data_IF_217389388498
#
_entry.id   IF_217389388498
#
_cell.length_a   1.000
_cell.length_b   1.000
_cell.length_c   1.000
_cell.angle_alpha   90.00
_cell.angle_beta   90.00
_cell.angle_gamma   90.00
#
_symmetry.space_group_name_H-M   'P 1'
#
loop_
_entity.id
_entity.type
_entity.pdbx_description
1 polymer ?
#
# COMPACT_ATOMS: atom_id res chain seq x y z
N UNK A 1 15.54 -5.86 -29.09
CA UNK A 1 15.83 -5.94 -30.47
C UNK A 1 16.11 -7.35 -31.75
N UNK A 2 16.32 -8.41 -30.86
CA UNK A 2 16.14 -9.48 -30.88
C UNK A 2 15.10 -10.64 -31.75
N UNK A 3 13.84 -9.39 -31.51
CA UNK A 3 12.69 -10.36 -32.00
C UNK A 3 12.75 -9.85 -33.56
N UNK A 4 11.72 -10.72 -34.22
CA UNK A 4 11.69 -10.38 -35.09
C UNK A 4 10.91 -8.95 -35.92
N UNK A 5 10.87 -8.75 -36.94
CA UNK A 5 10.04 -6.90 -37.52
C UNK A 5 8.72 -7.46 -37.40
N UNK A 6 8.09 -8.62 -37.52
CA UNK A 6 6.62 -8.90 -37.23
C UNK A 6 6.35 -9.33 -36.11
N UNK A 7 6.55 -8.94 -35.24
CA UNK A 7 6.27 -8.77 -33.97
C UNK A 7 6.07 -7.58 -33.30
N UNK A 8 6.95 -6.20 -33.94
CA UNK A 8 6.81 -4.64 -33.66
C UNK A 8 5.51 -4.40 -34.87
N UNK A 9 5.12 -5.11 -35.96
CA UNK A 9 4.28 -4.51 -36.88
C UNK A 9 2.65 -5.03 -36.54
N UNK A 10 2.37 -5.74 -35.32
CA UNK A 10 1.44 -6.35 -35.14
C UNK A 10 0.84 -5.70 -33.64
N UNK A 11 1.47 -4.96 -33.00
CA UNK A 11 1.56 -4.28 -31.77
C UNK A 11 1.39 -2.87 -31.89
N UNK A 12 0.23 -2.09 -30.72
CA UNK A 12 0.29 -0.96 -30.76
C UNK A 12 1.77 -0.78 -29.93
N UNK A 13 2.14 0.41 -30.28
CA UNK A 13 3.27 1.20 -29.77
C UNK A 13 2.71 1.46 -27.71
N UNK A 14 2.09 1.11 -27.74
CA UNK A 14 1.54 1.73 -26.03
C UNK A 14 1.77 0.11 -25.71
N UNK A 15 1.30 -0.91 -26.06
CA UNK A 15 1.37 -2.19 -25.76
C UNK A 15 2.72 -2.58 -25.32
N UNK A 16 3.59 -2.13 -26.08
CA UNK A 16 5.24 -2.37 -25.81
C UNK A 16 5.01 -1.19 -24.73
N UNK A 17 5.32 -0.23 -24.23
CA UNK A 17 5.35 0.69 -23.14
C UNK A 17 5.18 0.49 -22.38
N UNK A 18 3.71 0.03 -21.96
CA UNK A 18 2.95 -0.46 -20.68
C UNK A 18 3.49 -2.36 -20.57
N UNK A 19 4.26 -2.63 -21.44
CA UNK A 19 5.16 -4.00 -21.02
C UNK A 19 6.39 -3.49 -20.44
N UNK A 20 7.20 -2.52 -20.73
CA UNK A 20 8.41 -2.11 -20.26
C UNK A 20 8.08 -1.54 -18.65
N UNK A 21 7.28 -0.85 -18.76
CA UNK A 21 6.71 -0.16 -17.63
C UNK A 21 6.03 -1.21 -16.35
N UNK A 22 6.01 -2.18 -17.04
CA UNK A 22 5.55 -3.11 -16.20
C UNK A 22 6.62 -3.79 -15.73
N UNK A 23 7.84 -3.86 -16.24
CA UNK A 23 9.20 -4.68 -16.00
C UNK A 23 9.62 -3.92 -15.14
N UNK A 24 9.97 -2.49 -14.93
CA UNK A 24 10.32 -1.54 -14.08
C UNK A 24 9.67 -1.48 -12.92
N UNK A 25 8.02 -1.84 -12.74
CA UNK A 25 7.57 -2.11 -11.33
C UNK A 25 8.28 -3.41 -10.76
N UNK A 26 8.16 -4.45 -11.95
CA UNK A 26 9.35 -5.56 -11.06
C UNK A 26 10.17 -5.66 -10.30
N UNK A 27 11.11 -4.78 -11.40
CA UNK A 27 12.59 -4.56 -10.72
C UNK A 27 12.38 -3.70 -9.78
N UNK A 28 11.84 -2.76 -9.67
CA UNK A 28 11.81 -1.80 -8.28
C UNK A 28 11.04 -2.93 -6.95
N UNK A 29 10.25 -3.84 -7.38
CA UNK A 29 9.75 -4.52 -6.31
C UNK A 29 10.37 -5.53 -5.68
N UNK A 30 11.66 -5.68 -6.79
CA UNK A 30 12.43 -7.17 -6.75
C UNK A 30 13.60 -6.48 -5.78
N UNK A 31 14.28 -5.27 -6.47
CA UNK A 31 15.44 -4.73 -5.72
C UNK A 31 15.50 -3.72 -4.44
N UNK A 32 14.63 -2.91 -4.21
CA UNK A 32 14.21 -2.22 -3.34
C UNK A 32 13.67 -3.32 -2.20
N UNK A 33 12.53 -3.31 -2.11
CA UNK A 33 11.43 -3.97 -1.22
C UNK A 33 11.97 -5.13 -0.87
N UNK A 34 12.20 -5.87 -1.43
CA UNK A 34 12.87 -7.56 -1.30
C UNK A 34 13.91 -7.24 -0.09
N UNK A 35 14.47 -6.48 -0.76
CA UNK A 35 16.29 -6.39 0.03
C UNK A 35 15.73 -5.65 1.74
N UNK A 36 14.83 -4.85 1.62
CA UNK A 36 14.10 -4.08 3.20
C UNK A 36 13.28 -5.28 3.86
N UNK A 37 12.80 -5.89 3.03
CA UNK A 37 12.27 -6.73 3.83
C UNK A 37 13.14 -7.81 4.56
N UNK A 38 13.99 -8.03 3.67
CA UNK A 38 14.85 -9.71 4.65
C UNK A 38 15.67 -8.98 5.23
N UNK A 39 16.69 -7.63 5.14
CA UNK A 39 17.06 -6.70 6.48
C UNK A 39 16.07 -6.17 7.39
N UNK A 40 14.85 -5.67 7.38
CA UNK A 40 14.04 -5.60 8.37
C UNK A 40 13.97 -6.47 9.19
N UNK A 41 13.59 -7.55 8.29
CA UNK A 41 13.06 -9.22 9.10
C UNK A 41 14.14 -9.54 9.70
N UNK A 42 15.54 -9.53 9.28
CA UNK A 42 16.55 -10.00 10.26
C UNK A 42 16.78 -9.18 11.12
N UNK A 43 16.66 -7.87 11.10
CA UNK A 43 17.28 -7.46 12.27
C UNK A 43 16.14 -7.37 13.30
N UNK A 44 14.80 -7.49 12.63
CA UNK A 44 13.66 -7.40 13.48
C UNK A 44 13.70 -8.82 14.69
N UNK A 45 14.27 -10.28 14.05
CA UNK A 45 14.43 -11.60 14.57
C UNK A 45 15.58 -11.06 15.24
N UNK A 46 16.59 -10.46 15.28
CA UNK A 46 17.74 -10.29 16.14
C UNK A 46 17.42 -8.89 17.51
N UNK A 47 16.21 -8.56 16.96
CA UNK A 47 15.95 -7.59 18.01
C UNK A 47 15.54 -8.49 18.89
N UNK A 48 14.39 -8.91 18.78
CA UNK A 48 13.45 -9.66 19.25
C UNK A 48 14.34 -10.69 20.28
N UNK A 49 15.33 -10.95 19.94
CA UNK A 49 16.21 -12.33 20.54
C UNK A 49 16.72 -11.80 21.75
N UNK A 50 17.67 -10.60 21.29
CA UNK A 50 17.94 -9.53 22.54
C UNK A 50 16.77 -9.01 23.51
N UNK A 51 15.55 -8.87 23.16
CA UNK A 51 14.63 -8.34 24.03
C UNK A 51 14.40 -9.41 25.00
N UNK A 52 14.16 -10.71 24.60
CA UNK A 52 14.01 -12.08 24.92
C UNK A 52 15.45 -12.11 25.86
N UNK A 53 16.01 -12.11 26.00
CA UNK A 53 17.44 -12.24 27.04
C UNK A 53 17.51 -11.34 28.02
N UNK A 54 17.13 -10.20 27.84
CA UNK A 54 17.26 -8.77 28.27
C UNK A 54 15.82 -9.05 29.39
N UNK A 55 14.72 -9.28 29.38
CA UNK A 55 13.53 -9.13 29.66
C UNK A 55 12.58 -9.66 28.91
N UNK A 56 12.33 -11.35 29.11
CA UNK A 56 10.99 -11.92 28.76
C UNK A 56 9.72 -10.92 29.26
N UNK A 57 9.48 -10.32 30.08
CA UNK A 57 8.45 -9.15 30.31
C UNK A 57 8.06 -8.48 28.84
N UNK A 58 9.27 -7.75 28.83
CA UNK A 58 9.02 -6.92 27.37
C UNK A 58 8.78 -7.59 26.34
N UNK A 59 9.38 -8.60 26.13
CA UNK A 59 9.55 -9.29 25.03
C UNK A 59 7.96 -10.06 24.58
N UNK A 60 7.05 -10.55 25.76
CA UNK A 60 5.83 -10.87 25.36
C UNK A 60 4.96 -10.07 25.30
N UNK A 61 5.31 -8.74 25.73
CA UNK A 61 4.47 -7.70 25.67
C UNK A 61 4.97 -7.23 23.98
N UNK A 62 5.77 -6.87 23.93
CA UNK A 62 5.88 -6.81 22.46
C UNK A 62 4.94 -7.61 21.47
N UNK A 63 5.59 -9.12 21.92
CA UNK A 63 5.01 -10.22 20.87
C UNK A 63 3.35 -10.21 21.18
N UNK A 64 2.53 -10.00 22.14
CA UNK A 64 1.15 -9.27 22.34
C UNK A 64 0.94 -8.87 20.85
N UNK A 65 1.60 -7.02 21.31
CA UNK A 65 1.01 -5.52 19.93
C UNK A 65 1.26 -6.32 19.20
N UNK A 66 2.60 -7.30 18.39
CA UNK A 66 3.04 -7.64 17.02
C UNK A 66 1.50 -8.67 16.44
N UNK A 67 1.36 -9.80 17.51
CA UNK A 67 -0.06 -10.49 17.09
C UNK A 67 -1.18 -9.72 16.83
N UNK A 68 -1.93 -8.77 17.54
CA UNK A 68 -2.40 -8.45 17.36
C UNK A 68 -2.42 -7.21 16.24
N UNK A 69 -1.35 -6.28 15.73
CA UNK A 69 -1.66 -5.79 14.74
C UNK A 69 -1.06 -7.16 13.25
N UNK A 70 -1.04 -8.16 13.32
CA UNK A 70 -1.13 -8.84 12.19
C UNK A 70 -2.17 -9.34 11.92
N UNK A 71 -3.20 -9.89 13.55
CA UNK A 71 -4.65 -10.29 13.29
C UNK A 71 -5.35 -9.52 12.80
N UNK A 72 -5.27 -8.58 13.10
CA UNK A 72 -6.36 -6.92 12.18
C UNK A 72 -5.28 -6.36 10.84
N UNK A 73 -4.53 -7.50 10.64
CA UNK A 73 -3.86 -6.92 8.81
C UNK A 73 -4.25 -8.11 8.12
N UNK A 74 -4.53 -9.13 8.68
CA UNK A 74 -4.90 -10.80 8.18
C UNK A 74 -6.52 -10.26 8.00
N UNK A 75 -7.37 -9.80 8.76
CA UNK A 75 -8.76 -9.74 8.57
C UNK A 75 -9.06 -8.66 7.51
N UNK A 76 -8.20 -7.51 7.37
CA UNK A 76 -8.67 -6.29 6.77
C UNK A 76 -8.05 -6.93 5.37
N UNK A 77 -6.85 -7.83 5.19
CA UNK A 77 -6.27 -7.80 3.89
C UNK A 77 -7.05 -7.62 2.63
N UNK A 78 -7.89 -8.82 2.94
CA UNK A 78 -8.83 -9.09 1.69
C UNK A 78 -10.36 -8.11 1.28
N UNK A 79 -10.23 -7.53 2.27
CA UNK A 79 -11.44 -5.90 1.94
C UNK A 79 -10.49 -4.89 1.32
N UNK A 80 -9.28 -4.76 1.57
CA UNK A 80 -8.48 -3.66 1.29
C UNK A 80 -8.14 -4.16 -0.37
N UNK A 81 -7.67 -5.42 -0.82
CA UNK A 81 -7.81 -6.25 -1.98
C UNK A 81 -8.53 -5.67 -2.97
N UNK A 82 -10.25 -5.94 -2.87
CA UNK A 82 -11.24 -5.41 -3.37
C UNK A 82 -11.43 -4.31 -3.67
N UNK A 83 -10.68 -3.18 -2.42
CA UNK A 83 -11.29 -1.43 -2.83
C UNK A 83 -10.05 -1.59 -3.72
N UNK A 84 -8.88 -1.79 -3.94
CA UNK A 84 -8.03 -1.52 -5.27
C UNK A 84 -8.22 -2.24 -6.00
N UNK A 85 -9.11 -3.54 -6.25
CA UNK A 85 -9.38 -3.67 -7.67
C UNK A 85 -10.89 -3.28 -8.29
N UNK A 86 -11.32 -2.38 -7.43
CA UNK A 86 -12.58 -1.71 -7.50
C UNK A 86 -12.36 -0.20 -8.26
N UNK A 87 -11.17 0.55 -7.18
CA UNK A 87 -10.35 1.67 -8.10
C UNK A 87 -9.62 1.41 -9.11
N UNK A 88 -8.85 0.22 -9.83
CA UNK A 88 -8.06 -0.14 -11.10
C UNK A 88 -9.45 0.20 -11.78
N UNK A 89 -10.41 -0.69 -11.62
CA UNK A 89 -11.37 -1.38 -12.75
C UNK A 89 -12.24 0.27 -13.37
N UNK A 90 -12.41 1.18 -11.79
CA UNK A 90 -13.29 2.57 -12.06
C UNK A 90 -11.94 3.31 -12.88
N UNK A 91 -10.77 3.60 -12.47
CA UNK A 91 -9.94 4.60 -12.88
C UNK A 91 -9.51 4.09 -14.73
N UNK A 92 -9.80 2.76 -14.93
CA UNK A 92 -9.73 1.91 -16.32
C UNK A 92 -11.22 2.47 -17.18
N UNK A 93 -11.85 2.59 -16.92
CA UNK A 93 -13.34 2.78 -17.05
C UNK A 93 -12.79 4.28 -17.64
N UNK A 94 -12.48 5.28 -16.85
CA UNK A 94 -12.71 6.69 -16.73
C UNK A 94 -11.81 7.09 -17.54
N UNK A 95 -10.47 6.50 -17.99
CA UNK A 95 -9.34 6.86 -18.23
C UNK A 95 -10.30 6.60 -20.14
N UNK A 96 -10.54 5.03 -20.06
CA UNK A 96 -11.25 4.94 -21.21
C UNK A 96 -12.12 5.97 -22.34
N UNK A 97 -12.82 6.20 -21.24
CA UNK A 97 -14.12 7.36 -21.99
C UNK A 97 -13.29 8.34 -22.08
N UNK A 98 -11.75 9.17 -21.42
CA UNK A 98 -11.59 10.71 -21.69
C UNK A 98 -10.78 10.00 -22.66
N UNK A 99 -10.01 8.86 -22.98
CA UNK A 99 -9.20 9.03 -24.61
C UNK A 99 -10.53 8.85 -25.73
N UNK A 100 -11.49 8.09 -25.78
CA UNK A 100 -12.81 8.46 -26.66
C UNK A 100 -13.11 9.38 -26.84
N UNK A 101 -13.41 10.43 -25.61
CA UNK A 101 -13.92 11.76 -25.69
C UNK A 101 -13.13 12.89 -26.91
N UNK A 102 -11.59 12.60 -26.17
CA UNK A 102 -10.59 13.09 -27.01
C UNK A 102 -10.71 13.05 -28.53
N UNK A 103 -10.61 11.28 -28.45
CA UNK A 103 -10.68 11.45 -30.42
C UNK A 103 -11.33 11.28 -31.53
N UNK A 104 -12.69 11.55 -30.60
CA UNK A 104 -14.15 12.36 -31.19
C UNK A 104 -14.53 13.61 -31.00
N UNK A 105 -13.06 14.11 -30.54
CA UNK A 105 -13.23 15.65 -30.47
C UNK A 105 -13.79 16.58 -31.36
N UNK A 106 -13.79 16.35 -32.65
CA UNK A 106 -14.17 16.72 -33.82
C UNK A 106 -15.64 16.54 -34.27
N UNK A 107 -15.84 15.72 -34.45
CA UNK A 107 -17.07 14.99 -34.29
C UNK A 107 -18.29 15.53 -32.88
N UNK A 108 -17.69 15.47 -31.79
CA UNK A 108 -18.76 16.08 -30.44
C UNK A 108 -18.81 17.49 -31.19
N UNK A 109 -17.68 18.48 -31.42
CA UNK A 109 -17.91 20.17 -31.56
C UNK A 109 -18.64 20.26 -32.84
N UNK A 110 -18.81 19.17 -34.11
CA UNK A 110 -19.72 19.27 -35.30
C UNK A 110 -21.19 19.06 -35.16
N UNK A 111 -21.76 18.23 -33.90
CA UNK A 111 -23.09 18.23 -33.24
C UNK A 111 -23.26 18.65 -32.20
N UNK A 112 -22.29 19.81 -31.76
CA UNK A 112 -22.54 20.26 -30.28
C UNK A 112 -23.02 19.57 -29.43
N UNK A 113 -22.58 18.42 -28.93
CA UNK A 113 -22.91 17.35 -27.70
C UNK A 113 -22.05 17.55 -26.82
N UNK A 114 -21.09 18.60 -26.31
CA UNK A 114 -19.92 18.75 -25.31
C UNK A 114 -20.46 18.29 -23.78
N UNK A 115 -21.70 19.26 -23.98
CA UNK A 115 -22.13 18.87 -22.63
C UNK A 115 -23.06 17.38 -22.25
N UNK A 116 -23.68 16.71 -23.03
CA UNK A 116 -24.34 15.45 -22.70
C UNK A 116 -22.30 14.53 -22.84
N UNK A 117 -21.50 14.99 -23.30
CA UNK A 117 -19.89 13.98 -23.41
C UNK A 117 -19.43 14.11 -22.11
N UNK A 118 -19.45 15.25 -21.69
CA UNK A 118 -18.84 15.85 -20.26
C UNK A 118 -20.06 15.01 -19.36
N UNK A 119 -21.39 15.30 -19.23
CA UNK A 119 -21.89 14.40 -18.03
C UNK A 119 -21.72 13.44 -17.97
N UNK A 120 -21.64 12.79 -18.89
CA UNK A 120 -20.79 11.13 -19.07
C UNK A 120 -19.71 11.08 -18.59
N UNK A 121 -18.89 11.21 -18.65
CA UNK A 121 -17.67 11.42 -18.48
C UNK A 121 -17.17 11.48 -17.03
N UNK A 122 -18.14 12.86 -16.29
CA UNK A 122 -18.26 13.51 -14.81
C UNK A 122 -18.75 12.05 -14.19
N UNK A 123 -19.70 11.06 -14.70
CA UNK A 123 -20.38 10.02 -14.13
C UNK A 123 -19.49 8.99 -13.72
N UNK A 124 -18.37 8.79 -14.53
CA UNK A 124 -17.53 7.85 -14.62
C UNK A 124 -16.46 8.11 -13.32
N UNK A 125 -16.15 9.33 -13.80
CA UNK A 125 -14.88 10.38 -12.69
C UNK A 125 -15.56 10.28 -11.25
N UNK A 126 -16.84 10.69 -10.88
CA UNK A 126 -17.40 10.92 -9.58
C UNK A 126 -17.46 9.18 -9.51
N UNK A 127 -17.87 8.08 -10.10
CA UNK A 127 -17.45 6.64 -9.67
C UNK A 127 -16.12 6.28 -9.26
N UNK A 128 -15.28 6.60 -9.77
CA UNK A 128 -13.51 6.40 -9.40
C UNK A 128 -13.50 7.01 -8.23
N UNK A 129 -13.80 8.38 -8.05
CA UNK A 129 -13.48 9.02 -6.96
C UNK A 129 -13.91 8.89 -5.85
N UNK A 130 -15.48 8.13 -5.85
CA UNK A 130 -16.24 7.80 -4.69
C UNK A 130 -15.20 6.29 -4.45
N UNK A 131 -15.01 5.62 -5.42
CA UNK A 131 -13.91 4.57 -5.15
C UNK A 131 -12.63 4.14 -4.60
N UNK A 132 -11.70 5.69 -4.86
CA UNK A 132 -10.78 5.98 -4.59
C UNK A 132 -10.69 6.52 -2.54
N UNK A 133 -12.22 7.15 -2.68
CA UNK A 133 -12.57 7.59 -0.99
C UNK A 133 -12.64 6.29 -0.73
N UNK A 134 -13.34 5.64 -0.69
CA UNK A 134 -13.77 4.28 -0.07
C UNK A 134 -12.43 3.28 0.32
N UNK A 135 -11.32 3.47 -0.46
CA UNK A 135 -10.25 3.02 -0.24
C UNK A 135 -9.40 3.89 0.70
N UNK A 136 -9.01 4.97 0.30
CA UNK A 136 -8.49 6.30 1.32
C UNK A 136 -8.86 6.00 2.76
N UNK A 137 -10.27 5.82 2.68
CA UNK A 137 -10.86 6.06 3.93
C UNK A 137 -10.37 4.52 5.33
N UNK A 138 -10.43 3.75 4.34
CA UNK A 138 -9.92 2.42 5.31
C UNK A 138 -8.56 2.30 5.33
N UNK A 139 -7.84 3.08 4.24
CA UNK A 139 -6.08 3.12 4.69
C UNK A 139 -6.01 3.81 5.47
N UNK A 140 -6.70 5.10 5.81
CA UNK A 140 -6.40 6.00 7.22
C UNK A 140 -6.88 5.18 8.32
N UNK A 141 -8.33 5.13 8.26
CA UNK A 141 -8.83 4.23 9.69
C UNK A 141 -7.61 3.21 10.41
N UNK A 142 -7.12 2.43 9.20
CA UNK A 142 -5.96 1.43 9.45
C UNK A 142 -4.68 2.02 9.98
N UNK A 143 -4.36 2.66 9.15
CA UNK A 143 -3.27 4.02 10.31
C UNK A 143 -2.96 4.37 10.89
N UNK A 144 -4.56 5.13 11.23
CA UNK A 144 -4.55 5.68 12.81
C UNK A 144 -4.86 4.44 13.76
N UNK A 145 -5.57 3.60 13.49
CA UNK A 145 -5.52 2.70 14.79
C UNK A 145 -3.87 1.87 14.33
N UNK A 146 -3.30 1.61 13.88
CA UNK A 146 -1.79 1.61 13.93
C UNK A 146 -1.21 2.26 14.97
N UNK A 147 -1.26 3.31 14.77
CA UNK A 147 -0.59 4.78 14.98
C UNK A 147 -0.97 4.91 16.87
N UNK A 148 -2.41 4.49 16.85
CA UNK A 148 -2.84 4.44 18.78
C UNK A 148 -1.86 2.99 19.55
N UNK A 149 -2.25 1.82 18.55
CA UNK A 149 -1.47 0.91 19.24
C UNK A 149 -0.39 1.11 19.32
N UNK A 150 0.80 1.71 18.34
CA UNK A 150 1.88 1.41 18.36
C UNK A 150 2.50 2.34 19.63
N UNK A 151 1.30 3.63 19.64
CA UNK A 151 1.69 4.48 20.73
C UNK A 151 1.36 3.70 22.29
N UNK A 152 0.09 2.72 22.22
CA UNK A 152 0.15 2.64 23.68
C UNK A 152 1.11 1.34 23.91
N UNK A 153 1.89 0.36 22.95
CA UNK A 153 3.11 -0.34 23.11
C UNK A 153 4.05 0.79 24.06
N UNK A 154 4.50 1.92 23.36
CA UNK A 154 5.59 2.24 23.35
C UNK A 154 5.37 3.01 24.60
N UNK A 155 4.50 3.43 25.37
CA UNK A 155 3.87 4.01 26.62
C UNK A 155 3.91 2.70 27.78
N UNK A 156 3.56 2.08 27.50
CA UNK A 156 3.25 0.37 28.06
C UNK A 156 5.04 0.10 28.29
N UNK A 157 5.67 0.02 27.35
CA UNK A 157 7.36 -0.60 27.38
C UNK A 157 7.83 0.68 27.92
N UNK A 158 7.66 1.82 27.97
CA UNK A 158 8.50 2.95 29.06
C UNK A 158 8.14 2.31 30.38
N UNK A 159 6.94 1.95 30.64
CA UNK A 159 6.09 2.24 32.13
C UNK A 159 6.98 0.69 32.85
N UNK A 160 6.98 -0.26 31.87
CA UNK A 160 7.28 -1.49 32.56
C UNK A 160 8.92 -1.67 32.44
N UNK A 161 9.18 -1.03 30.89
CA UNK A 161 11.14 -0.68 31.10
C UNK A 161 11.74 0.23 32.74
N UNK A 162 10.90 1.48 32.69
CA UNK A 162 11.53 1.94 33.97
C UNK A 162 11.44 1.62 35.30
N UNK A 163 9.90 1.10 35.23
CA UNK A 163 9.98 -0.20 36.44
C UNK A 163 10.89 -1.40 36.78
N UNK A 164 11.20 -1.92 35.59
CA UNK A 164 12.01 -2.96 35.84
C UNK A 164 13.59 -2.35 36.28
N UNK A 165 14.19 -1.24 35.35
CA UNK A 165 14.76 -0.22 35.99
C UNK A 165 15.09 -0.16 37.43
N UNK A 166 14.21 0.31 38.03
CA UNK A 166 14.40 1.00 39.44
C UNK A 166 14.05 -0.24 40.69
N UNK A 167 13.57 -1.47 40.33
CA UNK A 167 13.93 -3.09 40.64
C UNK A 167 15.06 -3.63 40.57
N UNK A 168 16.30 -2.95 39.76
CA UNK A 168 17.60 -3.00 39.72
C UNK A 168 17.85 -4.39 38.68
N UNK A 169 16.72 -4.79 37.92
CA UNK A 169 16.48 -5.69 36.84
C UNK A 169 16.98 -5.96 35.43
N UNK A 170 16.89 -4.32 35.32
CA UNK A 170 17.74 -3.95 33.72
C UNK A 170 18.37 -2.51 34.09
N UNK A 171 19.50 -2.14 33.25
CA UNK A 171 19.77 -1.15 32.88
C UNK A 171 18.96 0.13 32.22
N UNK A 172 19.67 0.98 32.41
CA UNK A 172 18.69 2.15 31.49
C UNK A 172 19.40 1.70 29.71
N UNK A 173 20.70 1.65 29.87
CA UNK A 173 21.53 0.99 28.38
C UNK A 173 20.36 -0.45 27.46
N UNK A 174 20.11 -0.81 28.07
CA UNK A 174 18.99 -2.02 28.10
C UNK A 174 17.93 -1.84 27.75
N UNK A 175 17.21 -1.01 28.07
CA UNK A 175 16.20 -0.26 27.36
C UNK A 175 15.97 0.68 26.35
N UNK A 176 16.93 1.28 26.18
CA UNK A 176 17.53 2.23 25.02
C UNK A 176 18.26 1.50 23.94
#
# INVERSE_FOLDING_TARGET
LRLPLSYFERREMGDIVSRFSSLDNIKQLVTQEMITVIVDGLFSVLTFILLFLYSPTLAFVALLFVTILSLIRLLVISRERSYRQEVLQSGAKQQTRFMENIRCIAVTKNYAIESERLSQWQNYYAYFINSSYRLGHLQLSLSTLHSLLFGIDHVTTIYLGSSAILSGQLTIGQLM
#
